data_IF_134885522418
#
_entry.id   IF_134885522418
#
_cell.length_a   1.000
_cell.length_b   1.000
_cell.length_c   1.000
_cell.angle_alpha   90.00
_cell.angle_beta   90.00
_cell.angle_gamma   90.00
#
_symmetry.space_group_name_H-M   'P 1'
#
loop_
_entity.id
_entity.type
_entity.pdbx_description
1 polymer ?
#
# COMPACT_ATOMS: atom_id res chain seq x y z
N UNK A 1 39.98 5.95 -1.15
CA UNK A 1 39.59 4.93 -1.70
C UNK A 1 38.76 3.97 -1.09
N UNK A 2 37.63 4.68 -0.72
CA UNK A 2 36.48 4.05 0.25
C UNK A 2 34.81 4.32 -1.16
N UNK A 3 34.86 4.88 -1.63
CA UNK A 3 33.72 5.35 -2.33
C UNK A 3 33.13 4.19 -3.63
N UNK A 4 34.25 3.74 -4.13
CA UNK A 4 33.85 2.42 -4.72
C UNK A 4 32.55 0.86 -4.15
N UNK A 5 33.20 0.90 -3.17
CA UNK A 5 32.75 -0.09 -1.83
C UNK A 5 31.86 0.54 -1.40
N UNK A 6 31.07 1.27 -1.06
CA UNK A 6 30.04 2.34 -0.92
C UNK A 6 28.86 2.08 -1.97
N UNK A 7 29.36 2.88 -3.25
CA UNK A 7 29.05 2.60 -4.49
C UNK A 7 28.40 1.11 -4.60
N UNK A 8 28.80 -0.10 -4.82
CA UNK A 8 28.25 -1.13 -4.74
C UNK A 8 27.91 -1.55 -3.62
N UNK A 9 28.05 -1.45 -2.77
CA UNK A 9 27.01 -1.87 -1.36
C UNK A 9 25.60 -1.00 -1.93
N UNK A 10 25.87 0.27 -2.36
CA UNK A 10 24.33 0.88 -2.49
C UNK A 10 23.39 0.19 -3.57
N UNK A 11 24.22 -0.20 -4.75
CA UNK A 11 23.75 -0.27 -5.78
C UNK A 11 23.02 -1.90 -5.61
N UNK A 12 23.41 -2.68 -4.96
CA UNK A 12 23.02 -4.04 -4.32
C UNK A 12 22.07 -4.20 -3.58
N UNK A 13 21.48 -2.57 -2.48
CA UNK A 13 20.92 -2.35 -1.84
C UNK A 13 19.64 -2.03 -2.47
N UNK A 14 19.75 -1.03 -3.25
CA UNK A 14 18.65 -0.84 -4.63
C UNK A 14 18.90 -1.49 -5.40
N UNK A 15 18.94 -2.42 -6.20
CA UNK A 15 18.31 -3.67 -6.71
C UNK A 15 17.87 -4.75 -6.07
N UNK A 16 17.96 -4.81 -4.49
CA UNK A 16 17.58 -5.95 -3.51
C UNK A 16 15.87 -5.18 -3.66
N UNK A 17 16.00 -4.08 -3.14
CA UNK A 17 14.72 -3.14 -3.04
C UNK A 17 13.97 -3.17 -4.39
N UNK A 18 14.53 -3.04 -5.59
CA UNK A 18 13.71 -2.83 -6.76
C UNK A 18 12.88 -4.27 -7.07
N UNK A 19 13.71 -5.26 -6.94
CA UNK A 19 13.27 -6.47 -7.71
C UNK A 19 12.64 -7.16 -6.46
N UNK A 20 12.91 -7.13 -5.51
CA UNK A 20 12.58 -7.72 -4.40
C UNK A 20 10.53 -8.41 -4.07
N UNK A 21 10.39 -9.66 -4.93
CA UNK A 21 8.87 -9.28 -4.80
C UNK A 21 8.11 -9.51 -3.19
N UNK A 22 7.71 -8.66 -2.86
CA UNK A 22 7.41 -8.61 -1.50
C UNK A 22 5.52 -9.53 -1.17
N UNK A 23 5.68 -10.30 0.02
CA UNK A 23 4.31 -11.22 -0.29
C UNK A 23 3.90 -10.63 1.09
N UNK A 24 2.81 -9.94 0.37
CA UNK A 24 1.90 -9.44 1.36
C UNK A 24 1.60 -10.09 2.35
N UNK A 25 1.29 -10.10 3.85
CA UNK A 25 0.58 -10.86 4.94
C UNK A 25 -1.16 -10.01 4.76
N UNK A 26 -1.91 -11.28 3.71
CA UNK A 26 -3.28 -10.78 4.17
C UNK A 26 -3.80 -11.04 5.56
N UNK A 27 -3.47 -11.66 6.36
CA UNK A 27 -4.00 -11.71 7.40
C UNK A 27 -4.00 -10.43 8.38
N UNK A 28 -2.41 -10.23 7.95
CA UNK A 28 -2.27 -8.83 9.00
C UNK A 28 -3.13 -7.45 8.23
N UNK A 29 -3.41 -7.62 7.12
CA UNK A 29 -4.50 -6.62 6.00
C UNK A 29 -5.60 -6.95 6.65
N UNK A 30 -6.16 -7.99 6.63
CA UNK A 30 -7.40 -8.38 6.87
C UNK A 30 -8.34 -7.77 8.27
N UNK A 31 -7.14 -7.77 9.24
CA UNK A 31 -7.35 -7.46 10.92
C UNK A 31 -7.24 -5.68 11.07
N UNK A 32 -5.97 -5.06 10.06
CA UNK A 32 -6.71 -3.76 10.01
C UNK A 32 -8.09 -3.53 9.03
N UNK A 33 -8.05 -4.25 8.44
CA UNK A 33 -9.30 -3.55 7.05
C UNK A 33 -10.76 -3.59 8.47
N UNK A 34 -10.84 -4.84 9.12
CA UNK A 34 -11.95 -4.47 9.60
C UNK A 34 -11.44 -3.92 11.31
N UNK A 35 -10.44 -3.45 11.45
CA UNK A 35 -10.07 -3.40 12.66
C UNK A 35 -10.66 -1.86 13.28
N UNK A 36 -10.94 -0.92 11.98
CA UNK A 36 -11.19 0.64 12.43
C UNK A 36 -12.37 1.14 11.11
N UNK A 37 -12.96 0.44 11.22
CA UNK A 37 -14.63 1.31 9.74
C UNK A 37 -15.82 2.56 10.15
N UNK A 38 -14.43 3.25 11.42
CA UNK A 38 -15.08 4.77 11.45
C UNK A 38 -14.12 5.69 11.03
N UNK A 39 -13.56 5.84 10.45
CA UNK A 39 -13.05 6.77 9.24
C UNK A 39 -13.81 7.22 8.30
N UNK A 40 -14.17 8.67 8.81
CA UNK A 40 -14.99 9.49 7.64
C UNK A 40 -14.29 9.29 6.53
N UNK A 41 -15.16 9.13 5.24
CA UNK A 41 -15.18 8.97 3.86
C UNK A 41 -14.33 10.07 3.15
N UNK A 42 -12.99 10.97 2.86
CA UNK A 42 -12.92 11.92 2.48
C UNK A 42 -14.18 12.19 1.70
N UNK A 43 -14.19 13.76 1.25
CA UNK A 43 -14.84 14.74 0.74
C UNK A 43 -14.82 14.17 -1.11
N UNK A 44 -13.76 13.81 -1.27
CA UNK A 44 -13.23 13.72 -2.28
C UNK A 44 -13.85 12.73 -3.16
N UNK A 45 -14.07 11.70 -2.42
CA UNK A 45 -14.81 10.15 -2.40
C UNK A 45 -16.57 10.18 -2.02
N UNK A 46 -16.73 11.45 -1.55
CA UNK A 46 -17.95 11.03 -0.95
C UNK A 46 -18.80 10.73 -2.65
N UNK A 47 -18.83 11.52 -3.55
CA UNK A 47 -19.96 11.03 -4.70
C UNK A 47 -19.68 9.52 -5.19
N UNK A 48 -18.43 8.84 -4.71
CA UNK A 48 -18.19 7.48 -5.46
C UNK A 48 -19.12 6.42 -4.03
N UNK A 49 -18.78 6.70 -3.25
CA UNK A 49 -19.49 6.23 -2.05
C UNK A 49 -20.73 6.46 -2.02
N UNK A 50 -21.46 7.36 -2.74
CA UNK A 50 -23.47 7.21 -2.69
C UNK A 50 -23.45 6.57 -3.82
N UNK A 51 -22.59 6.26 -5.02
CA UNK A 51 -22.94 5.42 -5.85
C UNK A 51 -22.88 4.07 -5.47
N UNK A 52 -22.24 3.77 -4.57
CA UNK A 52 -22.14 1.86 -4.03
C UNK A 52 -22.73 1.94 -3.08
N UNK A 53 -23.74 2.71 -2.59
CA UNK A 53 -24.89 2.68 -1.57
C UNK A 53 -26.05 2.50 -2.23
N UNK A 54 -26.22 3.45 -3.45
CA UNK A 54 -27.57 2.91 -4.29
C UNK A 54 -27.98 1.79 -4.82
N UNK A 55 -28.41 0.94 -4.07
CA UNK A 55 -29.20 -0.44 -4.67
C UNK A 55 -29.17 -0.80 -5.79
N UNK A 56 -29.98 0.02 -7.06
CA UNK A 56 -30.26 0.73 -7.90
C UNK A 56 -29.08 0.33 -9.41
N UNK A 57 -27.61 0.53 -8.28
CA UNK A 57 -26.59 0.46 -9.33
C UNK A 57 -26.15 -0.74 -9.41
N UNK A 58 -25.80 -1.85 -8.44
CA UNK A 58 -25.56 -3.11 -8.58
C UNK A 58 -26.67 -4.17 -9.60
#
# INVERSE_FOLDING_TARGET
MGRGRAKAKQTKVARDLKYRTFDPDFDDLQRELHGESGDPIPDQYADLAKQYEDPAAS
#
